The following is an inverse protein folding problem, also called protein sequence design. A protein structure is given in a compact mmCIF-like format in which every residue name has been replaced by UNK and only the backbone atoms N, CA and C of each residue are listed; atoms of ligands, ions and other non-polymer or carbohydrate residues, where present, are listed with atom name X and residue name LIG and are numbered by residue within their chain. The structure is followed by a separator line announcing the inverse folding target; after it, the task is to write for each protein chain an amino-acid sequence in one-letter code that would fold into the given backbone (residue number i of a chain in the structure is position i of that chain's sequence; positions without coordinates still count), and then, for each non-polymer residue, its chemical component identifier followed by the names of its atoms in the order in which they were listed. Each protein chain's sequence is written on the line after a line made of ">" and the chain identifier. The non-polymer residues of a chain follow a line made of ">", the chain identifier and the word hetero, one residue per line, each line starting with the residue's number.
data_IF_572707119635
#
_entry.id   IF_572707119635
#
_cell.length_a   1.000
_cell.length_b   1.000
_cell.length_c   1.000
_cell.angle_alpha   90.00
_cell.angle_beta   90.00
_cell.angle_gamma   90.00
#
_symmetry.space_group_name_H-M   'P 1'
#
loop_
_entity.id
_entity.type
_entity.pdbx_description
1 polymer ?
#
# COMPACT_ATOMS: atom_id res chain seq x y z
N UNK A 1 23.93 6.98 14.02
CA UNK A 1 24.29 8.30 12.87
C UNK A 1 24.55 9.40 12.97
N UNK A 2 25.68 10.42 12.44
CA UNK A 2 26.25 11.37 13.03
C UNK A 2 24.77 12.12 13.80
N UNK A 3 24.19 12.35 13.35
CA UNK A 3 22.79 12.90 14.36
C UNK A 3 22.56 12.36 15.31
N UNK A 4 21.95 11.16 15.86
CA UNK A 4 22.07 10.65 17.31
C UNK A 4 23.38 10.35 17.81
N UNK A 5 24.02 10.13 16.91
CA UNK A 5 25.53 10.59 18.37
C UNK A 5 25.84 11.68 18.54
N UNK A 6 25.40 13.04 18.04
CA UNK A 6 25.84 14.26 18.32
C UNK A 6 24.74 14.63 19.53
N UNK A 7 23.76 14.08 19.35
CA UNK A 7 22.28 14.10 20.06
C UNK A 7 22.81 13.45 22.04
N UNK A 8 23.49 12.46 21.40
CA UNK A 8 23.60 11.49 22.37
C UNK A 8 25.14 12.22 23.35
N UNK A 9 25.78 12.56 22.53
CA UNK A 9 27.11 13.43 22.95
C UNK A 9 26.80 14.67 24.04
N UNK A 10 25.71 15.39 23.51
CA UNK A 10 25.00 16.78 23.84
C UNK A 10 24.32 16.22 25.14
N UNK A 11 23.40 15.52 25.01
CA UNK A 11 22.80 15.09 26.49
C UNK A 11 23.66 14.61 27.38
N UNK A 12 24.77 13.45 26.96
CA UNK A 12 25.77 13.11 28.29
C UNK A 12 26.51 14.71 28.84
N UNK A 13 26.74 15.62 27.50
CA UNK A 13 27.45 17.00 28.03
C UNK A 13 26.40 18.10 29.25
N UNK A 14 25.07 18.08 29.01
CA UNK A 14 24.21 18.53 30.04
C UNK A 14 23.65 17.88 31.31
N UNK A 15 23.99 16.19 31.58
CA UNK A 15 23.94 15.92 32.38
C UNK A 15 22.09 14.67 32.72
N UNK A 16 21.63 15.17 31.30
CA UNK A 16 20.56 14.08 30.94
C UNK A 16 19.49 14.62 31.72
N UNK A 17 19.61 16.28 31.42
CA UNK A 17 18.82 17.00 32.07
C UNK A 17 18.41 17.72 30.67
N UNK A 18 17.31 17.01 29.73
CA UNK A 18 18.42 17.38 27.66
C UNK A 18 17.62 18.67 27.69
N UNK A 19 17.99 19.84 26.86
CA UNK A 19 17.25 20.80 25.98
C UNK A 19 16.84 19.57 24.85
N UNK A 20 15.42 20.07 24.44
CA UNK A 20 15.10 19.22 23.03
C UNK A 20 15.76 20.26 21.84
N UNK A 21 16.56 19.22 21.17
CA UNK A 21 17.14 19.59 20.05
C UNK A 21 15.44 19.59 18.66
N UNK A 22 15.39 20.92 18.30
CA UNK A 22 14.19 20.86 17.57
C UNK A 22 14.91 20.81 16.04
N UNK A 23 14.46 20.41 15.17
CA UNK A 23 15.47 20.68 13.78
C UNK A 23 13.94 21.58 12.70
N UNK A 24 14.52 23.17 12.63
CA UNK A 24 13.98 23.82 12.15
C UNK A 24 14.22 24.30 10.89
N UNK A 25 15.69 24.20 10.13
CA UNK A 25 16.07 24.08 8.98
C UNK A 25 16.26 22.79 7.87
N UNK A 26 16.12 21.60 8.28
CA UNK A 26 16.18 20.28 7.83
C UNK A 26 14.67 20.47 7.07
N UNK A 27 14.50 20.27 5.83
CA UNK A 27 13.33 19.49 5.32
C UNK A 27 13.58 18.15 5.32
N UNK A 28 14.53 17.71 5.05
CA UNK A 28 14.45 16.04 4.92
C UNK A 28 15.64 15.61 5.89
N UNK A 29 14.92 13.97 6.12
CA UNK A 29 15.83 13.43 7.08
C UNK A 29 16.01 12.25 6.92
N UNK A 30 17.60 11.63 6.07
CA UNK A 30 18.08 10.51 5.33
C UNK A 30 18.78 9.33 6.23
N UNK A 31 18.24 8.11 5.82
CA UNK A 31 19.61 7.18 6.57
C UNK A 31 18.78 5.58 6.31
N UNK A 32 19.52 4.86 7.49
CA UNK A 32 19.49 3.74 7.11
C UNK A 32 18.06 3.31 8.58
N UNK A 33 17.28 2.22 8.47
CA UNK A 33 16.51 2.11 9.22
C UNK A 33 16.93 1.82 10.66
N UNK A 34 17.89 1.43 10.76
CA UNK A 34 18.97 1.11 12.28
C UNK A 34 18.75 2.75 12.59
N UNK A 35 19.63 4.20 11.58
CA UNK A 35 19.34 5.12 11.95
C UNK A 35 18.45 5.86 12.32
N UNK A 36 16.80 5.63 11.78
CA UNK A 36 15.43 6.00 12.15
C UNK A 36 15.03 5.03 13.41
N UNK A 37 15.69 4.27 13.75
CA UNK A 37 15.26 3.58 14.87
C UNK A 37 15.97 4.36 16.25
N UNK A 38 17.35 4.60 16.17
CA UNK A 38 17.85 5.12 16.81
C UNK A 38 17.51 6.97 17.11
N UNK A 39 16.44 7.67 15.58
CA UNK A 39 16.11 8.65 16.01
C UNK A 39 14.79 8.74 16.60
N UNK A 40 13.97 8.02 16.12
CA UNK A 40 12.62 7.49 17.11
C UNK A 40 12.99 7.27 18.88
N UNK A 41 14.20 6.57 19.08
CA UNK A 41 14.34 6.70 20.26
C UNK A 41 14.69 7.65 21.09
N UNK A 42 15.49 8.48 20.16
CA UNK A 42 16.06 10.19 20.81
C UNK A 42 14.47 10.96 20.93
N UNK A 43 13.94 10.80 20.53
CA UNK A 43 11.99 11.57 19.50
C UNK A 43 11.29 11.16 21.22
N UNK A 44 11.18 10.34 21.43
CA UNK A 44 10.46 8.97 22.53
C UNK A 44 10.82 9.83 23.91
N UNK A 45 12.29 9.81 24.12
CA UNK A 45 13.26 10.63 25.33
C UNK A 45 12.85 11.68 25.27
N UNK A 46 12.36 12.61 24.37
CA UNK A 46 12.12 14.52 24.11
C UNK A 46 13.51 14.70 24.07
N UNK A 47 14.34 13.94 23.83
CA UNK A 47 15.73 14.69 22.91
C UNK A 47 16.14 15.44 21.62
N UNK A 48 15.21 14.33 21.28
CA UNK A 48 14.84 16.00 19.35
C UNK A 48 13.15 15.85 19.28
N UNK A 49 13.09 16.86 18.10
CA UNK A 49 11.93 16.87 17.86
C UNK A 49 11.92 16.65 16.36
N UNK A 50 10.81 15.87 16.13
CA UNK A 50 10.76 15.92 14.53
C UNK A 50 9.32 16.66 14.37
N UNK A 51 8.93 17.02 13.11
CA UNK A 51 7.50 17.82 13.16
C UNK A 51 6.79 18.03 11.74
N UNK A 52 7.72 18.33 10.85
CA UNK A 52 7.00 18.41 9.08
C UNK A 52 8.40 17.77 8.34
N UNK A 53 9.54 17.25 8.76
CA UNK A 53 11.07 16.71 7.66
C UNK A 53 10.16 15.38 7.17
N UNK A 54 10.51 15.78 5.69
CA UNK A 54 10.81 14.35 4.92
C UNK A 54 11.65 13.38 6.04
N UNK A 55 11.03 12.22 5.81
CA UNK A 55 11.68 10.85 6.49
C UNK A 55 12.31 10.06 5.60
N UNK A 56 13.16 10.02 4.67
CA UNK A 56 13.72 8.52 3.79
C UNK A 56 14.72 7.78 3.95
N UNK A 57 14.56 6.82 3.93
CA UNK A 57 14.94 5.73 4.02
C UNK A 57 15.64 4.90 2.39
N UNK A 58 17.18 5.66 2.97
CA UNK A 58 17.78 5.60 1.42
C UNK A 58 18.69 4.42 1.60
N UNK A 59 19.11 3.28 2.44
CA UNK A 59 19.76 2.48 2.55
C UNK A 59 19.11 1.38 3.25
N UNK A 60 18.69 0.15 2.32
CA UNK A 60 18.39 -1.01 2.96
C UNK A 60 16.65 -0.76 2.30
N UNK A 61 16.08 -2.05 3.34
CA UNK A 61 14.36 -2.03 3.34
C UNK A 61 13.75 -1.63 4.78
N UNK A 62 12.84 -0.87 4.92
CA UNK A 62 12.20 -0.48 6.01
C UNK A 62 11.20 -1.75 6.53
N UNK A 63 11.42 -2.26 8.39
CA UNK A 63 10.18 -2.80 8.26
C UNK A 63 8.56 -2.21 8.49
N UNK A 64 7.36 -2.24 8.52
CA UNK A 64 6.31 -2.00 8.50
C UNK A 64 6.17 -1.50 10.08
N UNK A 65 6.39 -1.82 11.09
CA UNK A 65 7.06 -1.59 12.20
C UNK A 65 7.25 -0.20 12.28
N UNK A 66 9.00 0.22 11.83
CA UNK A 66 9.55 1.02 12.01
C UNK A 66 8.88 1.81 10.57
N UNK A 67 8.53 1.66 9.52
CA UNK A 67 7.46 2.79 8.52
C UNK A 67 6.42 3.13 9.44
N UNK A 68 5.65 2.81 9.83
CA UNK A 68 4.75 3.01 10.92
C UNK A 68 4.76 4.28 11.69
N UNK A 69 5.78 4.09 12.68
CA UNK A 69 6.53 4.66 13.97
C UNK A 69 6.86 6.27 12.52
N UNK A 70 7.47 5.83 11.90
CA UNK A 70 8.05 7.41 11.28
C UNK A 70 6.85 8.03 10.77
N UNK A 71 5.96 7.11 10.00
CA UNK A 71 4.64 8.32 9.43
C UNK A 71 3.86 8.90 10.78
N UNK A 72 3.56 8.07 11.95
CA UNK A 72 3.48 8.71 13.22
C UNK A 72 4.12 9.72 13.64
N UNK A 73 5.36 10.26 13.43
CA UNK A 73 6.07 11.30 14.27
C UNK A 73 6.25 12.24 13.07
N UNK A 74 6.38 12.44 12.14
CA UNK A 74 6.24 13.90 10.78
C UNK A 74 4.89 13.53 10.56
N UNK A 75 4.66 14.73 9.83
CA UNK A 75 3.73 14.99 8.96
C UNK A 75 4.17 15.39 7.34
N UNK A 76 5.43 15.47 7.39
CA UNK A 76 6.39 14.61 5.92
C UNK A 76 6.32 13.65 5.63
N UNK A 77 6.42 13.52 4.14
CA UNK A 77 6.58 12.61 3.75
C UNK A 77 7.53 11.57 4.28
N UNK A 78 7.12 9.94 4.37
CA UNK A 78 7.88 9.15 4.49
C UNK A 78 8.39 8.24 3.71
N UNK A 79 9.49 8.35 3.25
CA UNK A 79 9.89 7.39 1.88
C UNK A 79 11.09 6.26 2.09
N UNK A 80 10.62 4.99 1.88
CA UNK A 80 11.43 3.67 1.58
C UNK A 80 10.70 2.64 1.02
N UNK A 81 11.23 1.76 1.11
CA UNK A 81 11.13 0.11 0.63
C UNK A 81 11.04 -0.41 1.54
N UNK A 82 9.44 -1.05 1.41
CA UNK A 82 8.91 -1.69 2.36
C UNK A 82 9.76 -3.58 2.39
N UNK A 83 10.19 -4.09 3.81
CA UNK A 83 11.34 -5.45 3.69
C UNK A 83 10.26 -6.51 2.77
N UNK A 84 11.44 -6.88 1.98
CA UNK A 84 10.62 -8.18 0.89
C UNK A 84 10.34 -8.81 1.64
N UNK A 85 9.01 -10.06 1.04
CA UNK A 85 8.65 -10.68 2.18
C UNK A 85 7.45 -10.66 2.93
N UNK A 86 7.43 -9.44 3.26
CA UNK A 86 6.47 -8.97 4.18
C UNK A 86 5.12 -9.08 4.07
N UNK A 87 4.02 -10.26 4.26
CA UNK A 87 2.50 -10.59 3.93
C UNK A 87 1.86 -8.89 3.54
N UNK A 88 0.76 -8.76 2.70
CA UNK A 88 -0.52 -7.72 2.72
C UNK A 88 -1.06 -7.59 3.68
N UNK A 89 -1.37 -8.83 4.63
CA UNK A 89 -2.02 -9.02 5.85
C UNK A 89 -1.43 -7.86 6.93
N UNK A 90 0.25 -7.89 6.80
CA UNK A 90 0.89 -7.73 8.07
C UNK A 90 0.69 -5.57 7.56
N UNK A 91 0.91 -5.89 6.38
CA UNK A 91 0.90 -4.04 5.75
C UNK A 91 -0.44 -3.99 5.81
N UNK A 92 -1.79 -4.44 5.74
CA UNK A 92 -3.16 -4.04 6.12
C UNK A 92 -3.69 -4.12 7.35
N UNK A 93 -2.72 -4.74 8.38
CA UNK A 93 -3.18 -4.90 9.48
C UNK A 93 -3.43 -3.18 10.37
N UNK A 94 -4.62 -3.30 11.04
CA UNK A 94 -4.78 -1.81 11.48
C UNK A 94 -4.67 -1.32 13.14
N UNK A 95 -3.47 -2.32 13.58
CA UNK A 95 -2.92 -1.93 14.65
C UNK A 95 -1.10 -1.85 14.77
N UNK A 96 -0.26 -2.80 13.44
CA UNK A 96 0.69 -2.63 13.48
C UNK A 96 1.24 -2.80 11.92
N UNK A 97 0.25 -2.32 10.80
CA UNK A 97 0.34 -2.01 9.38
C UNK A 97 0.89 -0.47 9.29
N UNK A 98 0.87 0.13 8.47
CA UNK A 98 0.96 0.60 7.41
C UNK A 98 -0.83 2.28 7.62
N UNK A 99 0.22 3.29 8.28
CA UNK A 99 -1.34 4.39 8.61
C UNK A 99 -1.69 5.55 7.96
N UNK A 100 -0.70 5.44 6.98
CA UNK A 100 -0.66 6.77 6.17
C UNK A 100 -0.13 6.45 5.20
N UNK A 101 -0.49 7.51 3.55
CA UNK A 101 -0.63 7.34 2.52
C UNK A 101 1.08 7.51 1.80
N UNK A 102 2.01 7.22 2.42
CA UNK A 102 3.61 7.56 1.80
C UNK A 102 4.02 7.02 0.94
N UNK A 103 5.47 7.31 0.45
CA UNK A 103 6.02 7.11 -0.61
C UNK A 103 6.62 5.68 -0.50
N UNK A 104 5.79 4.47 0.21
CA UNK A 104 6.55 3.40 -0.12
C UNK A 104 6.40 2.37 -1.28
N UNK A 105 8.06 2.30 -1.72
CA UNK A 105 7.72 0.98 -2.60
C UNK A 105 7.68 -0.85 -1.97
N UNK A 106 6.70 -1.07 -2.33
CA UNK A 106 5.71 -2.47 -1.84
C UNK A 106 5.84 -3.51 -2.87
N UNK A 107 6.67 -4.49 -2.75
CA UNK A 107 6.72 -5.38 -3.44
C UNK A 107 5.41 -6.57 -3.24
N UNK A 108 4.80 -6.99 -3.81
CA UNK A 108 4.05 -8.34 -2.61
C UNK A 108 4.81 -9.65 -2.91
N UNK A 109 4.85 -10.16 -1.61
CA UNK A 109 5.35 -11.13 -1.45
C UNK A 109 4.86 -12.68 -2.29
N UNK A 110 5.42 -13.27 -2.56
CA UNK A 110 5.19 -14.87 -3.43
C UNK A 110 4.04 -15.70 -2.79
N UNK A 111 4.43 -15.41 -1.26
CA UNK A 111 3.34 -16.22 -0.58
C UNK A 111 1.76 -15.24 -0.60
N UNK A 112 2.00 -14.40 -1.37
CA UNK A 112 0.45 -13.81 -1.28
C UNK A 112 0.01 -14.07 -2.40
N UNK A 113 0.85 -14.71 -3.46
CA UNK A 113 0.17 -15.17 -5.06
C UNK A 113 -1.23 -15.34 -4.89
N UNK A 114 -1.99 -16.17 -4.26
CA UNK A 114 -3.31 -15.67 -4.10
C UNK A 114 -4.32 -14.54 -3.54
N UNK A 115 -4.07 -13.48 -3.83
CA UNK A 115 -5.08 -12.22 -3.11
C UNK A 115 -6.53 -11.79 -3.21
N UNK A 116 -7.37 -11.35 -2.42
CA UNK A 116 -8.45 -10.79 -2.73
C UNK A 116 -8.32 -9.30 -3.52
N UNK A 117 -9.05 -9.27 -4.51
CA UNK A 117 -9.53 -8.09 -4.68
C UNK A 117 -9.26 -6.29 -4.25
N UNK A 118 -10.20 -6.84 -2.87
CA UNK A 118 -10.31 -5.77 -1.91
C UNK A 118 -8.83 -5.50 -1.05
N UNK A 119 -8.10 -6.53 -0.74
CA UNK A 119 -6.75 -6.41 -0.29
C UNK A 119 -6.01 -5.99 -1.23
N UNK A 120 -5.73 -5.90 -2.77
CA UNK A 120 -5.28 -4.92 -3.53
C UNK A 120 -5.57 -3.72 -3.83
N UNK A 121 -6.79 -2.96 -3.41
CA UNK A 121 -7.24 -2.09 -3.18
C UNK A 121 -6.75 -1.72 -2.30
N UNK A 122 -6.83 -1.76 -1.22
CA UNK A 122 -6.43 -1.33 0.07
C UNK A 122 -5.26 -1.24 -0.01
N UNK A 123 -4.18 -1.92 -0.54
CA UNK A 123 -2.50 -1.74 -0.38
C UNK A 123 -2.23 -1.11 -1.21
N UNK A 124 -2.60 -0.47 -1.93
CA UNK A 124 -1.99 0.56 -3.09
C UNK A 124 -2.31 1.61 -2.73
N UNK A 125 -4.46 1.39 -1.85
CA UNK A 125 -3.67 2.81 -0.88
C UNK A 125 -3.43 3.12 0.30
N UNK A 126 -2.05 2.38 0.55
CA UNK A 126 -1.29 2.71 1.46
C UNK A 126 0.00 3.24 1.02
N UNK A 127 -0.07 3.49 -0.42
CA UNK A 127 1.62 3.95 -0.82
C UNK A 127 0.79 4.88 -1.77
N UNK A 128 1.82 6.37 -2.26
CA UNK A 128 2.00 6.67 -3.56
C UNK A 128 2.54 6.35 -4.43
N UNK A 129 3.27 5.56 -4.39
CA UNK A 129 4.32 4.47 -5.25
C UNK A 129 3.61 3.39 -5.62
N UNK A 130 3.61 3.14 -7.27
CA UNK A 130 2.77 2.14 -7.95
C UNK A 130 3.27 0.58 -7.23
N UNK A 131 2.55 -0.19 -6.38
CA UNK A 131 3.00 -1.65 -6.09
C UNK A 131 3.07 -2.70 -6.91
N UNK A 132 4.12 -2.72 -6.55
CA UNK A 132 4.53 -4.39 -7.87
C UNK A 132 3.90 -5.84 -7.49
N UNK A 133 2.83 -6.12 -8.07
CA UNK A 133 2.17 -7.31 -8.04
C UNK A 133 2.60 -8.51 -9.03
N UNK A 134 4.10 -8.17 -9.58
CA UNK A 134 3.88 -9.29 -10.32
C UNK A 134 4.36 -10.49 -9.79
N UNK A 135 4.12 -11.13 -8.48
CA UNK A 135 4.00 -12.38 -8.07
C UNK A 135 2.74 -13.10 -7.83
N UNK A 136 1.79 -11.85 -8.14
CA UNK A 136 0.21 -12.46 -8.30
C UNK A 136 -0.28 -13.05 -9.19
N UNK A 137 -0.84 -14.61 -9.02
CA UNK A 137 -1.43 -15.56 -9.88
C UNK A 137 -3.03 -15.74 -9.59
N UNK A 138 -3.48 -15.26 -8.84
CA UNK A 138 -4.86 -15.51 -8.82
C UNK A 138 -5.65 -14.08 -7.87
N UNK A 139 -6.49 -13.81 -8.64
CA UNK A 139 -7.29 -12.98 -7.83
C UNK A 139 -8.42 -13.17 -7.52
N UNK A 140 -9.11 -13.12 -6.31
CA UNK A 140 -10.74 -13.26 -6.03
C UNK A 140 -11.32 -12.29 -5.42
N UNK A 141 -12.61 -12.16 -5.52
CA UNK A 141 -13.00 -10.97 -5.16
C UNK A 141 -14.47 -10.85 -6.69
N UNK A 142 -15.29 -10.13 -6.38
CA UNK A 142 -16.68 -9.73 -7.55
C UNK A 142 -16.10 -9.46 -8.69
N UNK A 143 -16.64 -9.56 -9.80
CA UNK A 143 -16.42 -8.84 -11.13
C UNK A 143 -15.75 -7.11 -10.73
N UNK A 144 -17.03 -7.09 -10.19
CA UNK A 144 -16.77 -5.20 -9.89
C UNK A 144 -15.76 -4.78 -9.17
N UNK A 145 -15.38 -5.60 -7.94
CA UNK A 145 -13.94 -5.36 -7.30
C UNK A 145 -12.82 -5.89 -7.93
N UNK A 146 -12.68 -6.39 -9.36
CA UNK A 146 -11.82 -7.06 -9.87
C UNK A 146 -11.54 -6.12 -10.85
N UNK A 147 -12.73 -5.75 -11.40
CA UNK A 147 -12.76 -4.81 -12.82
C UNK A 147 -11.51 -3.07 -12.06
N UNK A 148 -12.15 -2.71 -10.48
CA UNK A 148 -11.59 -1.99 -9.86
C UNK A 148 -10.13 -1.72 -9.68
N UNK A 149 -9.85 -2.87 -9.24
CA UNK A 149 -7.86 -3.16 -9.43
C UNK A 149 -7.20 -2.90 -10.63
N UNK A 150 -8.14 -3.61 -11.87
CA UNK A 150 -7.75 -3.27 -13.13
C UNK A 150 -7.29 -1.95 -14.06
N UNK A 151 -8.79 -1.43 -12.84
CA UNK A 151 -8.76 0.15 -13.59
C UNK A 151 -7.93 1.22 -12.88
N UNK A 152 -7.31 0.52 -11.76
CA UNK A 152 -6.22 1.51 -10.99
C UNK A 152 -5.30 1.75 -11.76
N UNK A 153 -4.87 0.94 -13.05
CA UNK A 153 -3.79 1.08 -14.10
C UNK A 153 -2.25 0.96 -13.49
N UNK A 154 -1.26 1.00 -14.10
CA UNK A 154 0.27 1.02 -13.84
C UNK A 154 0.63 2.10 -13.04
N UNK A 155 -0.25 3.67 -12.70
CA UNK A 155 0.37 4.22 -12.31
C UNK A 155 0.23 3.87 -10.25
N UNK A 156 -0.74 3.39 -9.88
CA UNK A 156 -1.26 2.38 -8.40
C UNK A 156 -0.85 1.11 -8.39
N UNK A 157 -1.14 0.23 -9.34
CA UNK A 157 -0.65 -0.93 -9.18
C UNK A 157 0.47 -2.01 -11.08
N UNK A 158 1.10 -2.42 -10.65
CA UNK A 158 1.72 -2.98 -12.00
C UNK A 158 1.99 -4.35 -11.32
N UNK A 159 2.54 -5.12 -13.05
CA UNK A 159 2.39 -6.55 -12.61
C UNK A 159 1.17 -7.20 -13.28
N UNK A 160 0.48 -6.75 -13.19
CA UNK A 160 -1.16 -7.70 -13.34
C UNK A 160 -0.97 -8.00 -15.10
N UNK A 161 -2.45 -8.68 -15.11
CA UNK A 161 -2.29 -8.80 -16.89
C UNK A 161 -2.78 -10.61 -17.03
N UNK A 162 -2.16 -11.30 -16.47
CA UNK A 162 -2.23 -12.63 -16.52
C UNK A 162 -2.61 -13.76 -15.48
N UNK A 163 -3.30 -12.90 -14.58
CA UNK A 163 -3.85 -13.67 -13.20
C UNK A 163 -5.09 -14.55 -13.40
N UNK A 164 -5.31 -15.48 -12.87
CA UNK A 164 -6.44 -16.09 -12.55
C UNK A 164 -7.28 -15.91 -11.93
N UNK A 165 -8.89 -14.98 -12.30
CA UNK A 165 -9.56 -14.39 -11.88
C UNK A 165 -10.89 -15.84 -11.18
N UNK A 166 -10.83 -15.42 -9.79
CA UNK A 166 -12.10 -16.01 -9.66
C UNK A 166 -12.87 -16.01 -8.79
N UNK A 167 -14.87 -15.67 -9.42
CA UNK A 167 -15.68 -14.59 -9.03
C UNK A 167 -16.38 -14.83 -7.95
N UNK A 168 -16.94 -14.40 -7.03
CA UNK A 168 -17.18 -14.65 -5.69
C UNK A 168 -18.60 -14.48 -5.30
N UNK A 169 -19.48 -14.00 -6.66
CA UNK A 169 -20.71 -13.45 -6.57
C UNK A 169 -21.46 -14.83 -7.07
N UNK A 170 -22.88 -14.75 -7.06
CA UNK A 170 -24.00 -16.19 -7.21
C UNK A 170 -24.79 -15.01 -8.53
N UNK A 171 -24.51 -14.04 -8.97
CA UNK A 171 -25.59 -13.17 -9.44
C UNK A 171 -24.65 -12.22 -10.30
N UNK A 172 -25.08 -11.98 -11.15
CA UNK A 172 -24.24 -10.92 -12.60
C UNK A 172 -25.55 -10.30 -12.53
N UNK A 173 -25.62 -9.08 -12.51
CA UNK A 173 -26.46 -8.02 -13.13
C UNK A 173 -25.72 -6.83 -14.49
N UNK A 174 -24.33 -6.97 -15.13
CA UNK A 174 -24.12 -6.56 -15.82
C UNK A 174 -23.28 -7.70 -16.54
N UNK A 175 -23.58 -8.12 -18.05
CA UNK A 175 -22.69 -8.89 -18.74
C UNK A 175 -21.69 -8.38 -19.16
N UNK A 176 -21.66 -6.94 -19.49
CA UNK A 176 -20.48 -5.83 -19.92
C UNK A 176 -19.56 -5.96 -18.66
N UNK A 177 -20.03 -5.71 -17.73
CA UNK A 177 -19.03 -6.15 -16.59
C UNK A 177 -17.60 -7.19 -17.20
N UNK A 178 -18.80 -8.18 -16.77
CA UNK A 178 -17.75 -9.45 -17.24
C UNK A 178 -16.35 -9.44 -18.23
N UNK A 179 -17.24 -8.76 -19.43
CA UNK A 179 -16.36 -8.95 -20.53
C UNK A 179 -15.27 -7.97 -20.94
N UNK A 180 -15.62 -7.31 -19.87
CA UNK A 180 -14.44 -6.18 -19.99
C UNK A 180 -13.28 -6.48 -18.69
N UNK A 181 -13.61 -7.58 -17.52
CA UNK A 181 -12.75 -8.16 -16.98
C UNK A 181 -12.02 -8.99 -17.47
N UNK A 182 -12.84 -9.99 -18.09
CA UNK A 182 -11.80 -10.93 -19.35
C UNK A 182 -10.98 -10.47 -20.31
N UNK A 183 -11.74 -8.89 -20.65
CA UNK A 183 -10.10 -8.14 -21.69
C UNK A 183 -9.25 -7.96 -20.66
N UNK A 184 -8.64 -7.55 -19.76
CA UNK A 184 -8.24 -7.17 -18.49
C UNK A 184 -6.95 -7.90 -17.87
N UNK A 185 -7.53 -9.26 -18.20
CA UNK A 185 -6.20 -10.69 -18.60
C UNK A 185 -6.29 -11.61 -18.97
N UNK A 186 -5.35 -12.23 -19.77
CA UNK A 186 -4.94 -13.44 -20.73
C UNK A 186 -5.30 -14.44 -19.72
N UNK A 187 -5.42 -14.76 -18.12
CA UNK A 187 -5.47 -15.40 -17.11
C UNK A 187 -7.27 -15.79 -17.87
N UNK A 188 -7.37 -17.00 -16.42
CA UNK A 188 -8.51 -17.90 -16.80
C UNK A 188 -9.52 -16.51 -15.88
N UNK A 189 -10.93 -16.69 -16.42
CA UNK A 189 -11.62 -15.96 -15.71
C UNK A 189 -12.91 -16.65 -14.87
N UNK A 190 -12.44 -17.94 -13.98
CA UNK A 190 -13.70 -18.59 -13.43
C UNK A 190 -14.88 -17.94 -12.73
N UNK A 191 -16.55 -18.33 -13.74
CA UNK A 191 -17.36 -17.66 -13.15
C UNK A 191 -18.12 -19.04 -12.49
N UNK A 192 -17.74 -20.09 -12.25
CA UNK A 192 -18.52 -21.24 -11.71
C UNK A 192 -19.18 -20.96 -10.10
N UNK A 193 -19.21 -19.71 -9.85
CA UNK A 193 -19.92 -19.15 -8.60
C UNK A 193 -21.47 -18.11 -9.67
N UNK A 194 -21.25 -17.90 -10.51
CA UNK A 194 -22.59 -17.22 -11.12
C UNK A 194 -23.37 -17.94 -11.37
N UNK A 195 -24.71 -17.82 -10.92
CA UNK A 195 -25.62 -19.21 -11.43
C UNK A 195 -26.81 -18.61 -12.08
N UNK A 196 -27.09 -16.80 -11.76
CA UNK A 196 -27.99 -16.00 -12.48
C UNK A 196 -27.39 -14.88 -13.27
N UNK A 197 -27.28 -14.63 -14.36
CA UNK A 197 -27.48 -13.14 -15.39
C UNK A 197 -28.49 -12.96 -15.44
N UNK A 198 -28.94 -11.01 -15.02
CA UNK A 198 -30.18 -10.39 -15.30
C UNK A 198 -29.93 -9.96 -16.71
N UNK A 199 -30.32 -10.07 -17.55
CA UNK A 199 -30.33 -9.27 -18.87
C UNK A 199 -31.04 -8.19 -19.18
N UNK A 200 -30.82 -6.86 -18.74
CA UNK A 200 -31.72 -5.69 -18.97
C UNK A 200 -31.61 -5.64 -20.48
N UNK A 201 -32.82 -6.20 -21.25
CA UNK A 201 -33.53 -6.26 -21.93
C UNK A 201 -34.18 -4.46 -22.48
N UNK A 202 -33.23 -3.88 -23.39
CA UNK A 202 -33.82 -2.82 -23.72
C UNK A 202 -35.26 -3.31 -24.98
N UNK A 203 -35.95 -3.03 -24.49
CA UNK A 203 -37.14 -3.31 -25.74
C UNK A 203 -37.04 -2.65 -26.84
N UNK A 204 -36.41 -2.99 -27.36
CA UNK A 204 -36.39 -2.21 -28.67
C UNK A 204 -38.02 -1.61 -29.24
N UNK A 205 -38.81 -0.46 -28.92
CA UNK A 205 -39.57 -0.25 -29.19
C UNK A 205 -39.99 -0.55 -30.24
N UNK A 206 -41.38 -1.94 -30.27
CA UNK A 206 -41.85 -2.16 -31.67
C UNK A 206 -42.88 -0.72 -31.87
N UNK A 207 -42.68 0.27 -32.82
CA UNK A 207 -43.71 1.04 -33.52
C UNK A 207 -44.73 -0.07 -34.23
N UNK A 208 -45.49 -0.53 -33.66
CA UNK A 208 -46.84 -0.65 -34.60
C UNK A 208 -47.21 -0.01 -35.33
N UNK A 209 -46.98 0.41 -36.47
CA UNK A 209 -48.36 0.95 -37.54
C UNK A 209 -49.25 0.65 -37.88
N UNK A 210 -50.18 0.97 -37.62
CA UNK A 210 -51.56 0.55 -37.96
C UNK A 210 -52.34 2.12 -39.01
#
# INVERSE_FOLDING_TARGET
>A
SELAGAIDQANTATGGTGTVFTITDASEITGSEANFTDLLTDEGNSQIAITDQNLTVNTGEVSVSTARSLSGTTTGTVTGTITSGTTIAAILDENTGLIETDAYTITIAAGDAEVTATNLTALYGKTSVAVDASAVTQITGTVAEANIVYAAGSSEITGLGNEIVVTTESSLADVTALNTLDGNTTGTVNTATITSVSYTHLRAHETEQH
#
